data_IF_745737434967
#
_entry.id   IF_745737434967
#
_cell.length_a   1.000
_cell.length_b   1.000
_cell.length_c   1.000
_cell.angle_alpha   90.00
_cell.angle_beta   90.00
_cell.angle_gamma   90.00
#
_symmetry.space_group_name_H-M   'P 1'
#
loop_
_entity.id
_entity.type
_entity.pdbx_description
1 polymer ?
#
# COMPACT_ATOMS: atom_id res chain seq x y z
N UNK A 1 -33.96 1.30 3.12
CA UNK A 1 -32.88 2.46 3.70
C UNK A 1 -31.78 1.75 4.44
N UNK A 2 -31.00 1.08 4.23
CA UNK A 2 -29.33 0.34 4.94
C UNK A 2 -29.35 0.89 6.29
N UNK A 3 -29.22 0.34 6.72
CA UNK A 3 -28.69 1.01 8.59
C UNK A 3 -27.18 0.54 8.51
N UNK A 4 -26.84 1.21 9.89
CA UNK A 4 -25.25 0.74 10.26
C UNK A 4 -25.49 -0.84 10.70
N UNK A 5 -26.61 -0.93 11.40
CA UNK A 5 -26.80 -2.93 12.11
C UNK A 5 -26.94 -3.34 10.92
N UNK A 6 -27.33 -3.16 9.97
CA UNK A 6 -27.59 -4.07 8.51
C UNK A 6 -26.23 -4.53 8.09
N UNK A 7 -25.15 -3.77 8.03
CA UNK A 7 -23.99 -3.72 7.52
C UNK A 7 -23.23 -5.14 8.52
N UNK A 8 -23.16 -4.67 10.20
CA UNK A 8 -22.13 -5.08 11.02
C UNK A 8 -23.56 -5.09 12.35
N UNK A 9 -24.08 -6.57 11.84
CA UNK A 9 -25.40 -6.49 13.25
C UNK A 9 -24.82 -7.21 14.36
N UNK A 10 -23.32 -7.68 14.61
CA UNK A 10 -22.84 -8.10 15.52
C UNK A 10 -21.85 -6.83 16.72
N UNK A 11 -22.80 -6.41 17.68
CA UNK A 11 -21.73 -5.12 18.63
C UNK A 11 -20.80 -5.43 18.93
N UNK A 12 -20.21 -7.04 18.87
CA UNK A 12 -18.92 -7.10 19.69
C UNK A 12 -17.99 -7.14 18.69
N UNK A 13 -18.29 -7.59 17.47
CA UNK A 13 -17.14 -7.19 16.20
C UNK A 13 -17.08 -5.84 15.91
N UNK A 14 -17.79 -5.12 16.14
CA UNK A 14 -17.99 -3.84 15.79
C UNK A 14 -17.00 -2.84 17.21
N UNK A 15 -17.21 -3.38 17.90
CA UNK A 15 -16.32 -2.84 19.23
C UNK A 15 -14.70 -3.58 19.09
N UNK A 16 -14.52 -4.83 18.82
CA UNK A 16 -13.49 -5.33 18.21
C UNK A 16 -12.97 -4.69 16.81
N UNK A 17 -13.41 -3.76 16.01
CA UNK A 17 -12.65 -3.07 14.66
C UNK A 17 -11.71 -2.28 14.88
N UNK A 18 -10.56 -2.19 14.07
CA UNK A 18 -9.84 -0.79 14.52
C UNK A 18 -11.13 0.50 13.59
N UNK A 19 -10.16 2.07 14.13
CA UNK A 19 -10.85 2.77 13.65
C UNK A 19 -11.01 2.93 12.02
N UNK A 20 -9.75 2.92 11.51
CA UNK A 20 -9.88 2.43 9.87
C UNK A 20 -10.67 1.41 9.29
N UNK A 21 -10.95 0.23 9.87
CA UNK A 21 -11.74 -0.78 9.39
C UNK A 21 -13.21 -0.35 9.58
N UNK A 22 -13.80 -0.38 10.88
CA UNK A 22 -14.97 0.29 11.19
C UNK A 22 -15.32 1.87 10.26
N UNK A 23 -14.64 2.35 9.91
CA UNK A 23 -14.23 3.77 8.87
C UNK A 23 -14.99 3.15 7.85
N UNK A 24 -14.51 1.77 6.81
CA UNK A 24 -14.43 1.78 5.57
C UNK A 24 -15.99 1.07 5.78
N UNK A 25 -16.56 0.24 6.86
CA UNK A 25 -17.91 0.39 6.87
C UNK A 25 -19.07 1.65 7.20
N UNK A 26 -18.72 2.81 8.14
CA UNK A 26 -19.56 3.64 8.10
C UNK A 26 -19.57 4.67 6.35
N UNK A 27 -17.61 4.41 5.60
CA UNK A 27 -18.13 5.09 4.58
C UNK A 27 -19.07 4.29 3.33
N UNK A 28 -19.41 3.09 3.42
CA UNK A 28 -20.14 2.66 2.60
C UNK A 28 -21.58 2.33 3.11
N UNK A 29 -22.13 2.81 4.55
CA UNK A 29 -23.35 3.40 5.13
C UNK A 29 -23.87 4.50 4.25
N UNK A 30 -22.65 5.64 4.48
CA UNK A 30 -22.63 6.79 4.16
C UNK A 30 -23.06 7.08 2.14
N UNK A 31 -22.34 6.41 1.45
CA UNK A 31 -22.43 5.79 -0.17
C UNK A 31 -24.13 5.96 -0.19
N UNK A 32 -24.57 4.17 0.91
CA UNK A 32 -25.88 4.12 0.84
C UNK A 32 -27.08 4.62 0.95
N UNK A 33 -26.67 5.75 1.66
CA UNK A 33 -27.62 7.21 1.93
C UNK A 33 -27.76 7.94 1.35
N UNK A 34 -26.82 8.09 0.21
CA UNK A 34 -26.32 9.66 -0.71
C UNK A 34 -27.08 9.12 -2.18
N UNK A 35 -27.27 7.69 -2.41
CA UNK A 35 -27.70 7.63 -3.86
C UNK A 35 -29.09 8.81 -4.25
N UNK A 36 -28.81 9.44 -4.99
CA UNK A 36 -29.94 10.40 -5.00
C UNK A 36 -29.82 11.42 -4.58
N UNK A 37 -28.89 12.23 -3.71
CA UNK A 37 -29.16 13.06 -2.89
C UNK A 37 -27.68 14.31 -3.27
N UNK A 38 -27.44 15.30 -2.60
CA UNK A 38 -26.26 16.16 -2.77
C UNK A 38 -24.90 15.73 -2.34
N UNK A 39 -24.71 14.31 -1.68
CA UNK A 39 -22.62 13.94 -1.38
C UNK A 39 -23.43 14.35 0.54
N UNK A 40 -24.43 14.49 1.30
CA UNK A 40 -24.70 15.10 2.08
C UNK A 40 -24.67 13.94 2.87
N UNK A 41 -24.32 13.99 4.12
CA UNK A 41 -24.71 12.96 5.35
C UNK A 41 -24.73 13.82 6.57
N UNK A 42 -25.72 13.37 7.84
CA UNK A 42 -25.28 13.93 8.87
C UNK A 42 -24.77 12.68 9.52
N UNK A 43 -23.71 13.50 10.15
CA UNK A 43 -23.19 12.78 11.43
C UNK A 43 -23.60 12.37 12.83
N UNK A 44 -24.92 13.17 13.47
CA UNK A 44 -25.70 12.76 14.26
C UNK A 44 -26.69 11.57 13.77
N UNK A 45 -26.78 10.79 12.75
CA UNK A 45 -28.08 10.38 12.28
C UNK A 45 -27.15 9.11 12.31
N UNK A 46 -26.07 9.04 12.35
CA UNK A 46 -25.10 7.86 12.36
C UNK A 46 -24.67 7.12 13.74
N UNK A 47 -24.98 8.24 15.13
CA UNK A 47 -25.16 7.88 16.40
C UNK A 47 -26.08 8.29 17.26
N UNK A 48 -27.22 8.44 16.84
CA UNK A 48 -28.49 8.46 17.04
C UNK A 48 -28.82 6.67 17.51
N UNK A 49 -29.81 7.55 18.74
CA UNK A 49 -30.50 6.49 19.08
C UNK A 49 -31.90 6.02 17.96
N UNK A 50 -32.12 6.05 17.41
CA UNK A 50 -32.85 5.23 16.33
C UNK A 50 -31.68 4.76 15.47
N UNK A 51 -30.95 5.14 14.99
CA UNK A 51 -29.50 4.09 13.94
C UNK A 51 -29.21 3.12 14.90
N UNK A 52 -29.05 3.23 16.50
CA UNK A 52 -28.56 1.94 16.93
C UNK A 52 -29.66 1.06 17.91
N UNK A 53 -30.53 1.37 17.36
CA UNK A 53 -31.99 0.62 18.03
C UNK A 53 -32.34 -0.59 18.40
N UNK A 54 -31.12 -1.63 17.41
CA UNK A 54 -30.89 -3.01 17.07
C UNK A 54 -29.72 -3.18 18.00
N UNK A 55 -28.99 -2.73 18.51
CA UNK A 55 -27.85 -2.89 19.58
C UNK A 55 -28.06 -3.08 20.97
N UNK A 56 -27.85 -3.37 21.66
CA UNK A 56 -27.59 -3.96 23.08
C UNK A 56 -28.03 -2.77 23.44
N UNK A 57 -28.86 -2.12 24.51
CA UNK A 57 -28.72 -0.87 25.16
C UNK A 57 -27.25 -0.86 26.00
N UNK A 58 -27.29 -1.48 26.57
CA UNK A 58 -25.91 -1.74 27.77
C UNK A 58 -24.39 -1.43 27.12
N UNK A 59 -24.86 -1.37 25.55
CA UNK A 59 -23.28 -0.86 24.92
C UNK A 59 -23.30 -0.05 23.94
N UNK A 60 -24.39 0.92 23.82
CA UNK A 60 -24.63 1.94 22.88
C UNK A 60 -23.92 2.93 23.31
N UNK A 61 -23.43 3.40 24.11
CA UNK A 61 -22.48 4.05 24.54
C UNK A 61 -20.66 3.95 24.21
N UNK A 62 -20.47 2.84 24.20
CA UNK A 62 -19.14 2.66 23.35
C UNK A 62 -19.04 2.37 21.97
N UNK A 63 -20.55 1.65 21.60
CA UNK A 63 -20.62 1.96 20.18
C UNK A 63 -20.87 3.37 19.59
N UNK A 64 -21.37 4.05 20.52
CA UNK A 64 -21.30 5.71 19.99
C UNK A 64 -19.57 6.47 19.29
N UNK A 65 -18.93 5.86 20.93
CA UNK A 65 -17.57 6.01 20.51
C UNK A 65 -16.74 5.78 19.64
N UNK A 66 -16.89 4.39 19.29
CA UNK A 66 -15.96 3.48 18.57
C UNK A 66 -16.63 4.29 16.96
N UNK A 67 -17.85 4.10 16.23
CA UNK A 67 -18.12 5.42 15.49
C UNK A 67 -17.71 6.80 15.67
N UNK A 68 -17.92 7.37 16.39
CA UNK A 68 -17.08 8.54 16.35
C UNK A 68 -15.63 8.86 16.09
N UNK A 69 -15.10 7.85 16.37
CA UNK A 69 -13.40 7.37 16.07
C UNK A 69 -13.42 6.81 14.40
N UNK A 70 -14.56 6.52 13.89
CA UNK A 70 -13.93 5.85 12.54
C UNK A 70 -14.38 7.33 11.65
N UNK A 71 -15.13 8.05 12.25
CA UNK A 71 -15.79 9.45 11.70
C UNK A 71 -14.68 10.17 11.52
N UNK A 72 -13.82 10.37 12.65
CA UNK A 72 -12.59 11.33 12.63
C UNK A 72 -12.07 10.82 11.82
N UNK A 73 -11.30 9.42 11.67
CA UNK A 73 -10.53 8.77 10.68
C UNK A 73 -11.09 9.52 8.97
N UNK A 74 -11.81 9.19 8.70
CA UNK A 74 -12.90 9.41 7.71
C UNK A 74 -12.72 10.84 7.29
N UNK A 75 -12.64 11.67 8.04
CA UNK A 75 -12.21 13.16 7.93
C UNK A 75 -10.86 13.56 7.80
N UNK A 76 -9.55 12.76 8.72
CA UNK A 76 -8.58 12.76 8.67
C UNK A 76 -7.79 12.25 7.11
N UNK A 77 -8.25 11.63 6.96
CA UNK A 77 -8.55 10.51 5.41
C UNK A 77 -8.41 11.64 4.43
N UNK A 78 -9.77 12.80 4.68
CA UNK A 78 -9.95 13.43 3.50
C UNK A 78 -11.36 13.02 2.72
N UNK A 79 -11.67 11.63 3.21
CA UNK A 79 -12.56 10.90 2.51
C UNK A 79 -14.30 11.60 2.81
N UNK A 80 -14.40 12.90 3.58
CA UNK A 80 -15.78 13.29 4.20
C UNK A 80 -14.72 14.70 4.47
N UNK A 81 -15.47 15.69 4.92
CA UNK A 81 -15.24 17.29 5.14
C UNK A 81 -16.76 18.17 5.49
N UNK A 82 -16.64 18.69 6.58
CA UNK A 82 -17.48 19.79 6.49
C UNK A 82 -18.37 20.59 5.52
N UNK A 83 -19.17 20.63 5.49
CA UNK A 83 -20.12 21.03 4.21
C UNK A 83 -20.21 22.68 4.89
N UNK A 84 -19.57 23.35 3.43
CA UNK A 84 -19.30 24.97 3.62
C UNK A 84 -20.54 25.77 3.60
N UNK A 85 -21.89 25.23 3.28
CA UNK A 85 -22.92 26.07 3.32
C UNK A 85 -23.77 25.67 4.81
N UNK A 86 -23.40 25.05 5.38
CA UNK A 86 -24.01 24.55 6.50
C UNK A 86 -23.32 25.52 7.79
N UNK A 87 -24.56 25.89 8.62
CA UNK A 87 -24.05 26.41 10.17
C UNK A 87 -23.97 25.56 10.71
N UNK A 88 -24.37 24.33 10.80
CA UNK A 88 -24.08 23.03 12.02
C UNK A 88 -22.66 22.46 11.55
N UNK A 89 -21.79 21.95 12.21
CA UNK A 89 -20.76 20.80 11.89
C UNK A 89 -21.43 19.37 11.40
N UNK A 90 -22.55 19.24 11.82
CA UNK A 90 -23.47 17.78 11.85
C UNK A 90 -23.11 17.69 10.57
N UNK A 91 -23.21 18.24 9.27
CA UNK A 91 -23.01 17.83 8.34
C UNK A 91 -21.92 17.77 7.33
N UNK A 92 -21.73 16.61 6.80
CA UNK A 92 -20.31 16.84 6.11
C UNK A 92 -21.04 16.03 4.43
N UNK A 93 -20.06 16.18 3.82
CA UNK A 93 -20.10 15.64 2.11
C UNK A 93 -19.24 14.87 2.12
N UNK A 94 -19.49 13.86 1.42
CA UNK A 94 -18.58 12.77 0.78
C UNK A 94 -18.10 13.53 -0.19
N UNK A 95 -16.41 13.28 0.05
CA UNK A 95 -15.33 13.98 -0.97
C UNK A 95 -15.51 13.32 -2.10
N UNK A 96 -14.42 13.88 -3.58
CA UNK A 96 -14.18 13.29 -4.59
C UNK A 96 -13.48 12.48 -3.99
N UNK A 97 -12.73 12.13 -3.48
CA UNK A 97 -12.25 10.68 -2.94
C UNK A 97 -13.05 10.04 -2.37
N UNK A 98 -13.71 9.95 -1.51
CA UNK A 98 -14.64 9.27 -0.83
C UNK A 98 -15.35 8.64 -2.02
N UNK A 99 -15.89 9.08 -2.51
CA UNK A 99 -17.01 9.02 -3.71
C UNK A 99 -16.71 7.68 -4.40
N UNK A 100 -15.28 7.78 -4.96
CA UNK A 100 -14.68 6.87 -5.45
C UNK A 100 -14.37 5.41 -4.50
N UNK A 101 -14.48 5.25 -3.29
CA UNK A 101 -14.54 4.02 -2.54
C UNK A 101 -15.73 3.73 -1.97
N UNK A 102 -16.71 2.84 -2.58
CA UNK A 102 -17.99 2.81 -2.37
C UNK A 102 -18.64 1.88 -1.50
N UNK A 103 -17.38 0.96 -1.03
CA UNK A 103 -17.74 0.32 -0.04
C UNK A 103 -16.33 -0.10 0.86
N UNK A 104 -16.76 -0.66 1.87
CA UNK A 104 -15.21 -1.02 2.84
C UNK A 104 -14.29 -2.01 2.47
N UNK A 105 -14.53 -2.44 1.35
CA UNK A 105 -13.23 -3.00 0.57
C UNK A 105 -12.82 -1.71 -0.50
N UNK A 106 -13.01 -1.19 -1.20
CA UNK A 106 -12.44 0.03 -1.57
C UNK A 106 -11.31 0.38 -0.79
N UNK A 107 -12.12 0.73 0.66
CA UNK A 107 -11.20 1.61 1.63
C UNK A 107 -10.12 0.55 2.05
N UNK A 108 -9.98 -0.74 2.11
CA UNK A 108 -9.17 -1.18 2.52
C UNK A 108 -8.10 -1.71 1.74
N UNK A 109 -8.91 -2.00 0.33
CA UNK A 109 -7.73 -1.46 -1.24
C UNK A 109 -6.61 -0.11 -0.84
N UNK A 110 -7.37 0.92 -0.82
CA UNK A 110 -7.07 2.42 -0.57
C UNK A 110 -6.23 2.30 0.73
N UNK A 111 -6.30 1.85 1.92
CA UNK A 111 -5.53 1.46 2.99
C UNK A 111 -4.09 0.88 2.28
N UNK A 112 -4.12 -0.40 1.50
CA UNK A 112 -2.73 -0.87 1.03
C UNK A 112 -2.55 -0.27 0.06
N UNK A 113 -3.08 1.10 -0.83
CA UNK A 113 -2.52 1.22 -1.98
C UNK A 113 -1.57 2.45 -1.29
N UNK A 114 -2.04 3.02 0.18
CA UNK A 114 -1.29 4.14 0.56
C UNK A 114 0.08 3.60 1.56
N UNK A 115 0.22 2.39 1.57
CA UNK A 115 1.50 1.63 2.05
C UNK A 115 2.97 1.69 0.87
N UNK A 116 2.64 1.59 -0.62
CA UNK A 116 3.75 1.42 -1.24
C UNK A 116 3.02 2.59 -2.17
N UNK A 117 3.58 3.75 -1.81
CA UNK A 117 3.24 5.01 -2.77
C UNK A 117 3.66 4.98 -4.50
N UNK A 118 2.76 4.85 -5.32
CA UNK A 118 2.91 4.51 -6.60
C UNK A 118 4.07 5.44 -7.27
N UNK A 119 4.14 7.04 -6.83
CA UNK A 119 4.77 7.76 -6.99
C UNK A 119 6.04 8.27 -7.16
N UNK A 120 7.05 7.21 -6.21
CA UNK A 120 8.39 6.70 -6.08
C UNK A 120 8.68 5.48 -6.33
N UNK A 121 7.80 4.39 -7.40
CA UNK A 121 8.12 3.66 -8.21
C UNK A 121 8.48 4.05 -9.31
N UNK A 122 9.91 3.25 -10.19
CA UNK A 122 10.39 3.35 -11.23
C UNK A 122 9.33 3.04 -12.50
N UNK A 123 9.19 3.21 -13.06
CA UNK A 123 7.95 3.26 -14.25
C UNK A 123 7.44 1.95 -14.04
N UNK A 124 8.89 0.52 -14.21
CA UNK A 124 8.49 -0.93 -14.63
C UNK A 124 8.22 -1.26 -13.78
N UNK A 125 8.25 -0.89 -12.40
CA UNK A 125 7.77 -1.53 -11.02
C UNK A 125 6.41 -1.21 -11.06
N UNK A 126 6.26 0.06 -11.52
CA UNK A 126 4.42 1.00 -11.14
C UNK A 126 3.68 -0.29 -12.47
N UNK A 127 4.36 -0.57 -13.51
CA UNK A 127 3.60 -1.51 -14.42
C UNK A 127 3.12 -2.86 -14.02
N UNK A 128 4.33 -3.29 -13.44
CA UNK A 128 4.47 -5.17 -13.63
C UNK A 128 4.43 -5.43 -11.92
N UNK A 129 4.37 -4.28 -11.20
CA UNK A 129 4.89 -5.03 -9.35
C UNK A 129 3.48 -4.52 -8.67
N UNK A 130 3.28 -3.05 -9.11
CA UNK A 130 2.09 -2.05 -8.26
C UNK A 130 0.56 -2.98 -8.54
N UNK A 131 0.03 -3.84 -9.51
CA UNK A 131 -0.82 -4.23 -9.56
C UNK A 131 -1.17 -5.68 -8.64
N UNK A 132 -0.10 -6.14 -8.39
CA UNK A 132 0.00 -7.64 -8.08
C UNK A 132 -0.45 -6.95 -6.29
N UNK A 133 0.92 -6.07 -5.96
CA UNK A 133 0.33 -5.17 -4.51
C UNK A 133 -0.78 -5.05 -3.97
N UNK A 134 -1.65 -4.05 -5.24
CA UNK A 134 -2.99 -3.83 -4.93
C UNK A 134 -4.13 -4.56 -4.64
N UNK A 135 -3.82 -5.84 -5.11
CA UNK A 135 -4.79 -7.55 -5.38
C UNK A 135 -3.87 -8.13 -3.77
N UNK A 136 -3.35 -7.88 -3.06
CA UNK A 136 -2.79 -8.55 -1.98
C UNK A 136 -1.95 -10.05 -2.52
N UNK A 137 -1.91 -9.84 -3.08
CA UNK A 137 -0.80 -10.99 -4.33
C UNK A 137 1.08 -10.45 -3.89
N UNK A 138 1.03 -9.97 -2.50
CA UNK A 138 2.12 -9.57 -1.67
C UNK A 138 3.91 -10.32 -2.18
N UNK A 139 3.61 -12.19 -1.67
CA UNK A 139 4.46 -12.68 -2.25
C UNK A 139 4.91 -12.41 -3.68
N UNK A 140 4.32 -12.54 -4.55
CA UNK A 140 4.36 -12.56 -5.91
C UNK A 140 4.77 -11.23 -6.43
N UNK A 141 4.53 -9.76 -5.65
CA UNK A 141 4.94 -8.42 -5.68
C UNK A 141 6.01 -8.33 -5.87
N UNK A 142 6.62 -9.08 -4.33
CA UNK A 142 8.18 -8.91 -3.72
C UNK A 142 8.85 -9.15 -5.06
N UNK A 143 8.69 -10.50 -4.97
CA UNK A 143 9.14 -11.86 -6.12
C UNK A 143 9.56 -10.98 -7.69
N UNK A 144 8.59 -10.09 -7.89
CA UNK A 144 8.53 -10.04 -9.35
C UNK A 144 9.48 -8.63 -8.99
N UNK A 145 9.51 -7.73 -8.40
CA UNK A 145 10.19 -7.00 -7.43
C UNK A 145 11.58 -6.88 -8.03
N UNK A 146 12.18 -8.24 -6.97
CA UNK A 146 13.70 -8.47 -7.19
C UNK A 146 13.75 -8.94 -8.67
N UNK A 147 13.01 -9.65 -9.56
CA UNK A 147 13.33 -10.06 -10.57
C UNK A 147 13.74 -9.23 -11.64
N UNK A 148 12.67 -7.92 -11.54
CA UNK A 148 13.19 -6.93 -12.11
C UNK A 148 14.23 -6.01 -12.37
N UNK A 149 14.72 -6.08 -11.11
CA UNK A 149 16.65 -6.10 -10.49
C UNK A 149 17.03 -6.50 -11.48
N UNK A 150 17.01 -7.79 -11.31
CA UNK A 150 18.20 -8.93 -11.78
C UNK A 150 17.84 -8.79 -13.07
N UNK A 151 16.90 -8.33 -13.92
CA UNK A 151 16.52 -7.88 -15.23
C UNK A 151 17.06 -7.02 -15.54
N UNK A 152 17.05 -5.87 -15.22
CA UNK A 152 17.43 -4.34 -15.30
C UNK A 152 19.13 -4.71 -15.22
N UNK A 153 19.99 -5.27 -14.04
CA UNK A 153 21.26 -5.35 -13.65
C UNK A 153 21.76 -6.31 -15.19
N UNK A 154 20.83 -7.20 -15.62
CA UNK A 154 21.44 -8.32 -16.96
C UNK A 154 21.66 -7.02 -18.30
N UNK A 155 20.74 -6.64 -18.14
CA UNK A 155 20.68 -5.98 -19.47
C UNK A 155 21.82 -4.70 -19.55
N UNK A 156 21.91 -4.06 -18.44
CA UNK A 156 23.15 -3.18 -18.15
C UNK A 156 24.26 -3.66 -18.25
N UNK A 157 24.98 -5.44 -18.47
CA UNK A 157 26.08 -5.84 -18.55
C UNK A 157 26.26 -6.48 -19.51
N UNK A 158 25.08 -6.65 -20.26
CA UNK A 158 24.55 -7.42 -21.29
C UNK A 158 25.22 -8.96 -21.49
N UNK A 159 25.07 -9.57 -20.41
CA UNK A 159 25.27 -10.73 -20.27
C UNK A 159 23.86 -12.22 -20.66
N UNK A 160 24.26 -12.99 -20.73
CA UNK A 160 23.55 -14.17 -21.69
C UNK A 160 22.25 -14.42 -20.29
N UNK A 161 20.82 -15.27 -20.95
CA UNK A 161 20.05 -15.36 -20.08
C UNK A 161 19.90 -16.64 -19.14
N UNK A 162 21.89 -17.17 -19.31
CA UNK A 162 22.06 -18.09 -17.84
C UNK A 162 22.16 -17.69 -16.58
N UNK A 163 22.83 -16.10 -16.68
CA UNK A 163 23.37 -15.80 -15.53
C UNK A 163 21.55 -15.02 -14.61
N UNK A 164 21.18 -15.80 -13.43
CA UNK A 164 20.56 -15.31 -12.90
C UNK A 164 20.82 -15.55 -11.21
N UNK A 165 20.19 -14.33 -10.39
CA UNK A 165 20.13 -14.67 -9.21
C UNK A 165 21.83 -13.73 -8.58
N UNK A 166 21.98 -14.35 -7.36
CA UNK A 166 23.13 -14.15 -6.62
C UNK A 166 24.71 -14.41 -7.92
N UNK A 167 24.75 -15.03 -8.20
CA UNK A 167 25.96 -14.88 -9.37
C UNK A 167 26.00 -13.98 -10.66
N UNK A 168 24.62 -13.24 -10.59
CA UNK A 168 24.35 -12.37 -11.61
C UNK A 168 24.76 -11.39 -11.11
N UNK A 169 24.83 -10.76 -9.54
CA UNK A 169 25.04 -9.72 -9.09
C UNK A 169 26.78 -9.82 -8.75
N UNK A 170 27.20 -10.89 -7.97
CA UNK A 170 28.65 -11.16 -7.93
C UNK A 170 29.63 -11.14 -9.33
N UNK A 171 29.38 -11.42 -10.80
CA UNK A 171 29.80 -10.74 -11.58
C UNK A 171 29.75 -9.46 -12.23
N UNK A 172 28.53 -8.99 -11.95
CA UNK A 172 28.11 -7.88 -12.25
C UNK A 172 28.78 -6.40 -11.54
N UNK A 173 29.08 -6.99 -10.01
CA UNK A 173 28.89 -5.70 -9.20
C UNK A 173 30.96 -6.32 -8.66
N UNK A 174 31.55 -7.28 -9.24
CA UNK A 174 32.49 -7.63 -9.06
C UNK A 174 33.72 -6.21 -8.41
N UNK A 175 34.37 -6.04 -7.51
CA UNK A 175 35.27 -5.22 -7.18
C UNK A 175 36.34 -4.64 -8.10
N UNK A 176 36.96 -5.81 -8.72
CA UNK A 176 37.63 -5.35 -9.58
C UNK A 176 37.74 -5.38 -10.90
N UNK A 177 36.54 -6.09 -11.40
CA UNK A 177 36.41 -6.06 -12.76
C UNK A 177 34.86 -5.98 -13.45
N UNK A 178 33.91 -5.79 -12.24
CA UNK A 178 32.58 -5.65 -12.23
C UNK A 178 32.34 -4.51 -12.99
N UNK A 179 31.38 -4.98 -14.33
CA UNK A 179 30.88 -4.05 -15.72
C UNK A 179 29.96 -2.50 -14.87
N UNK A 180 29.70 -3.25 -13.58
CA UNK A 180 28.65 -2.11 -12.82
C UNK A 180 29.20 -1.05 -11.63
N UNK A 181 30.59 -1.76 -11.18
CA UNK A 181 31.49 -1.37 -10.43
C UNK A 181 31.12 0.30 -10.68
N UNK A 182 31.19 1.01 -9.78
CA UNK A 182 31.83 2.51 -10.08
C UNK A 182 33.62 2.48 -9.38
N UNK A 183 34.30 2.96 -10.62
CA UNK A 183 35.68 2.71 -10.22
C UNK A 183 35.97 4.19 -9.40
N UNK A 184 34.99 4.90 -8.72
CA UNK A 184 35.79 6.29 -8.17
C UNK A 184 35.06 5.96 -6.47
N UNK A 185 34.68 4.64 -6.39
CA UNK A 185 34.15 4.18 -5.03
C UNK A 185 35.79 4.03 -4.74
N UNK A 186 35.95 3.57 -3.02
CA UNK A 186 36.63 3.14 -2.25
C UNK A 186 36.49 1.37 -2.40
N UNK A 187 37.50 0.53 -2.03
CA UNK A 187 37.20 -0.79 -2.28
C UNK A 187 36.52 -1.47 -0.99
N UNK A 188 36.20 -0.71 -0.02
CA UNK A 188 35.32 -0.70 1.18
C UNK A 188 33.74 -0.37 0.25
N UNK A 189 33.51 0.49 -0.47
CA UNK A 189 32.34 0.77 -0.86
C UNK A 189 31.52 0.09 -2.29
N UNK A 190 32.74 -0.21 -3.17
CA UNK A 190 32.26 -1.30 -3.86
C UNK A 190 32.00 -2.85 -3.28
N UNK A 191 32.66 -3.51 -2.23
CA UNK A 191 32.71 -5.00 -1.52
C UNK A 191 31.17 -4.37 -0.98
N UNK A 192 30.80 -3.07 -0.25
CA UNK A 192 29.63 -3.22 0.02
C UNK A 192 28.23 -3.03 -0.82
N UNK A 193 29.05 -2.35 -1.82
CA UNK A 193 27.79 -2.43 -3.33
C UNK A 193 27.26 -4.03 -3.62
N UNK A 194 28.64 -4.87 -4.02
CA UNK A 194 28.21 -6.13 -4.28
C UNK A 194 27.19 -7.00 -2.91
N UNK A 195 27.73 -6.85 -1.69
CA UNK A 195 27.40 -7.48 -0.84
C UNK A 195 26.33 -7.04 -0.28
N UNK A 196 25.13 -6.07 -0.89
CA UNK A 196 24.10 -5.53 -1.26
C UNK A 196 23.12 -6.36 -1.92
N UNK A 197 23.72 -6.02 -2.77
CA UNK A 197 22.63 -6.98 -4.06
C UNK A 197 22.85 -8.04 -4.11
N UNK A 198 23.96 -8.49 -3.53
CA UNK A 198 23.70 -10.02 -3.34
C UNK A 198 23.26 -10.70 -2.11
N UNK A 199 23.03 -9.97 -1.44
CA UNK A 199 22.40 -9.95 -0.02
C UNK A 199 21.21 -9.85 -0.48
N UNK A 200 20.61 -9.15 -1.01
CA UNK A 200 19.31 -8.84 -1.58
C UNK A 200 18.30 -9.72 -2.73
N UNK A 201 19.37 -10.33 -3.48
CA UNK A 201 18.89 -11.80 -4.12
C UNK A 201 19.10 -12.77 -3.62
N UNK A 202 19.36 -13.14 -2.70
CA UNK A 202 19.70 -14.19 -2.16
C UNK A 202 18.50 -13.95 -0.39
N UNK A 203 17.85 -13.25 -0.12
CA UNK A 203 16.96 -13.15 0.94
C UNK A 203 15.38 -12.81 0.36
N UNK A 204 15.42 -12.17 -0.70
CA UNK A 204 14.08 -12.19 -1.37
C UNK A 204 13.66 -12.76 -2.70
N UNK A 205 14.38 -13.21 -3.54
CA UNK A 205 14.28 -13.50 -4.57
C UNK A 205 14.62 -15.09 -4.88
N UNK A 206 15.78 -15.99 -3.82
CA UNK A 206 16.19 -16.94 -3.55
C UNK A 206 15.25 -17.71 -3.04
N UNK A 207 15.29 -17.08 -1.72
CA UNK A 207 14.20 -17.29 -0.46
C UNK A 207 13.11 -17.63 -0.72
N UNK A 208 12.35 -16.85 -1.92
CA UNK A 208 10.49 -17.07 -2.18
C UNK A 208 10.64 -18.16 -3.42
N UNK A 209 11.79 -18.37 -4.01
CA UNK A 209 11.93 -19.86 -5.22
C UNK A 209 11.58 -20.76 -4.23
N UNK A 210 12.40 -21.28 -2.79
CA UNK A 210 12.91 -22.46 -2.28
C UNK A 210 11.41 -22.38 -1.02
N UNK A 211 10.98 -21.57 -1.01
CA UNK A 211 9.99 -21.55 0.46
C UNK A 211 8.29 -20.87 -0.23
N UNK A 212 7.59 -21.27 0.90
CA UNK A 212 6.27 -20.06 0.81
C UNK A 212 6.68 -19.66 1.79
N UNK A 213 6.80 -17.76 1.81
CA UNK A 213 7.02 -17.09 2.74
C UNK A 213 5.87 -16.02 2.80
N UNK A 214 4.93 -15.83 3.84
CA UNK A 214 3.85 -15.04 3.55
C UNK A 214 4.02 -13.19 3.79
N UNK A 215 4.03 -12.86 2.86
CA UNK A 215 4.18 -11.26 3.40
C UNK A 215 2.59 -10.50 3.63
N UNK A 216 3.07 -9.80 5.22
CA UNK A 216 1.58 -8.76 4.61
C UNK A 216 2.03 -7.55 4.24
N UNK A 217 1.38 -6.98 4.35
CA UNK A 217 1.07 -5.43 3.31
C UNK A 217 1.93 -4.74 3.43
N UNK A 218 2.48 -4.07 4.48
CA UNK A 218 4.05 -3.56 5.41
C UNK A 218 4.79 -3.74 4.85
N UNK A 219 5.40 -5.55 4.93
CA UNK A 219 6.56 -6.07 4.54
C UNK A 219 6.57 -5.89 3.34
N UNK A 220 5.77 -6.26 2.58
CA UNK A 220 5.59 -6.38 1.01
C UNK A 220 6.37 -4.96 0.51
N UNK A 221 5.48 -3.84 0.97
CA UNK A 221 5.53 -2.60 0.34
C UNK A 221 7.19 -2.04 0.70
N UNK A 222 7.67 -2.23 2.48
CA UNK A 222 9.13 -2.02 2.40
C UNK A 222 10.11 -2.70 1.55
N UNK A 223 9.57 -4.26 1.25
CA UNK A 223 10.76 -4.73 -0.19
C UNK A 223 10.47 -4.48 -1.03
N UNK A 224 9.41 -4.24 -1.67
CA UNK A 224 9.06 -3.68 -2.87
C UNK A 224 9.68 -2.17 -3.16
N UNK A 225 9.96 -1.15 -2.05
CA UNK A 225 11.00 -0.26 -2.11
C UNK A 225 12.09 -0.31 -2.31
N UNK A 226 12.60 -1.48 -1.43
CA UNK A 226 13.83 -1.71 -1.36
C UNK A 226 14.17 -2.19 -2.66
N UNK A 227 13.70 -2.78 -3.27
CA UNK A 227 13.88 -3.37 -4.40
C UNK A 227 13.95 -2.07 -5.06
N UNK A 228 13.15 -1.24 -5.38
CA UNK A 228 12.70 -0.03 -6.83
C UNK A 228 14.09 0.80 -6.38
N UNK A 229 14.73 1.15 -4.57
CA UNK A 229 16.29 1.83 -4.92
C UNK A 229 16.95 0.76 -5.35
N UNK A 230 17.30 -0.13 -5.43
CA UNK A 230 18.59 -1.36 -6.12
C UNK A 230 17.97 -1.00 -7.54
N UNK A 231 16.50 -0.77 -8.00
CA UNK A 231 16.77 -0.59 -9.52
C UNK A 231 17.22 0.69 -9.93
N UNK A 232 16.79 1.68 -9.07
CA UNK A 232 17.06 3.14 -9.81
C UNK A 232 19.12 3.21 -9.17
N UNK A 233 19.35 2.54 -8.50
CA UNK A 233 21.12 2.56 -8.49
C UNK A 233 21.43 2.16 -10.35
N UNK A 234 21.04 0.97 -10.59
CA UNK A 234 21.30 0.63 -12.04
C UNK A 234 21.27 1.43 -12.72
N UNK A 235 19.64 1.65 -12.98
CA UNK A 235 19.95 3.43 -13.63
C UNK A 235 20.53 4.05 -13.64
N UNK A 236 21.10 4.95 -12.45
CA UNK A 236 22.39 5.61 -12.48
C UNK A 236 23.05 5.24 -13.19
N UNK A 237 23.92 4.30 -12.44
CA UNK A 237 24.95 3.60 -13.30
C UNK A 237 25.07 3.49 -14.98
N UNK A 238 24.05 2.97 -15.35
CA UNK A 238 23.85 2.98 -17.20
C UNK A 238 23.58 4.56 -17.04
N UNK A 239 22.91 5.08 -16.47
CA UNK A 239 22.98 6.77 -17.20
C UNK A 239 24.09 7.49 -17.01
N UNK A 240 25.01 7.32 -16.62
CA UNK A 240 25.97 7.81 -16.07
C UNK A 240 27.36 7.05 -17.19
N UNK A 241 27.10 5.97 -17.38
CA UNK A 241 28.23 6.01 -19.16
C UNK A 241 27.91 6.03 -20.03
N UNK A 242 26.49 7.04 -20.25
CA UNK A 242 25.75 7.92 -21.36
C UNK A 242 26.55 9.49 -21.51
N UNK A 243 27.37 9.82 -20.62
CA UNK A 243 27.55 11.32 -20.81
C UNK A 243 29.44 11.32 -21.66
N UNK A 244 29.70 11.61 -23.03
CA UNK A 244 30.63 11.51 -23.09
C UNK A 244 31.61 12.55 -22.38
#
# INVERSE_FOLDING_TARGET
MQSIHSLIPDHKILLELEPEELAGIVLEYFNSQVAGKKGLVARGNLISSEALRDYPREHETDIRYALVEALVWLENEGLIAEDPTQRSKDWSFITRRGRKLENRTAVETYLKANLLPKELLHPIMVDKVWPLFLRGEYDTAVFQAFKEVAVAVRYAVEYTEEDCDVELMEKAFHPENGKMTDANQTEDEKQATLALFTGAMGLYKNALCHRNINFTAERAAEAIIFANHLFKIVDSSTSASTTP
#
